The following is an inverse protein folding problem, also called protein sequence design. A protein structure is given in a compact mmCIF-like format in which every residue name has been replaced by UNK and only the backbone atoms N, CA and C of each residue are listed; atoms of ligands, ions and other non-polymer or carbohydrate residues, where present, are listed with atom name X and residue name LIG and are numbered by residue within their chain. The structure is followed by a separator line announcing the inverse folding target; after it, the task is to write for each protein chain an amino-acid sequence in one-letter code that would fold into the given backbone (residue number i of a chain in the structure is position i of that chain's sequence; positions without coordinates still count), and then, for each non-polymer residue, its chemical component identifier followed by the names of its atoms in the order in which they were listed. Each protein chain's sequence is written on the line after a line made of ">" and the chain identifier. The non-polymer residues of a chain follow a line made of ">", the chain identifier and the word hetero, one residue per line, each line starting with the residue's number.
data_IF_232201019606
#
_entry.id   IF_232201019606
#
_cell.length_a   1.000
_cell.length_b   1.000
_cell.length_c   1.000
_cell.angle_alpha   90.00
_cell.angle_beta   90.00
_cell.angle_gamma   90.00
#
_symmetry.space_group_name_H-M   'P 1'
#
loop_
_entity.id
_entity.type
_entity.pdbx_description
1 polymer ?
#
# COMPACT_ATOMS: atom_id res chain seq x y z
N UNK A 1 -20.19 27.20 -48.68
CA UNK A 1 -20.40 26.17 -48.16
C UNK A 1 -19.12 25.46 -47.73
N UNK A 2 -17.68 25.75 -47.16
CA UNK A 2 -18.26 25.65 -45.43
C UNK A 2 -18.64 24.39 -44.51
N UNK A 3 -18.23 24.01 -44.03
CA UNK A 3 -18.15 23.15 -42.76
C UNK A 3 -19.18 22.14 -42.79
N UNK A 4 -18.73 20.68 -42.77
CA UNK A 4 -18.71 19.45 -42.34
C UNK A 4 -17.81 19.45 -41.23
N UNK A 5 -18.28 19.61 -39.88
CA UNK A 5 -17.60 19.78 -39.01
C UNK A 5 -16.86 18.44 -38.25
N UNK A 6 -15.90 17.73 -38.30
CA UNK A 6 -15.73 16.08 -37.90
C UNK A 6 -16.09 16.55 -36.58
N UNK A 7 -17.22 15.37 -36.27
CA UNK A 7 -17.62 14.50 -34.91
C UNK A 7 -16.20 14.41 -33.83
N UNK A 8 -15.66 15.49 -32.86
CA UNK A 8 -15.03 14.87 -31.78
C UNK A 8 -15.40 13.96 -31.12
N UNK A 9 -14.81 12.41 -31.29
CA UNK A 9 -15.47 11.72 -30.12
C UNK A 9 -14.16 11.42 -28.89
N UNK A 10 -14.03 11.77 -27.96
CA UNK A 10 -13.68 11.57 -26.59
C UNK A 10 -12.16 9.89 -26.56
N UNK A 11 -11.31 10.25 -26.80
CA UNK A 11 -10.44 9.07 -26.84
C UNK A 11 -11.20 8.24 -25.41
N UNK A 12 -11.68 6.81 -25.80
CA UNK A 12 -12.15 5.97 -24.92
C UNK A 12 -11.03 6.25 -23.71
N UNK A 13 -11.32 5.91 -22.25
CA UNK A 13 -9.80 6.08 -21.20
C UNK A 13 -9.39 4.88 -20.92
N UNK A 14 -8.35 4.70 -21.32
CA UNK A 14 -7.45 3.31 -21.67
C UNK A 14 -6.63 3.43 -19.44
N UNK A 15 -7.46 3.33 -18.95
CA UNK A 15 -7.04 2.83 -17.63
C UNK A 15 -7.85 2.49 -16.61
N UNK A 16 -8.47 1.23 -17.30
CA UNK A 16 -9.14 0.67 -15.98
C UNK A 16 -7.95 0.34 -15.28
N UNK A 17 -8.09 0.93 -13.71
CA UNK A 17 -7.35 0.61 -12.48
C UNK A 17 -6.14 1.34 -12.53
N UNK A 18 -6.35 2.53 -12.32
CA UNK A 18 -5.10 2.75 -11.61
C UNK A 18 -4.41 1.70 -10.29
N UNK A 19 -3.53 1.60 -10.68
CA UNK A 19 -2.96 0.57 -9.45
C UNK A 19 -3.10 1.41 -7.72
N UNK A 20 -4.12 1.07 -7.12
CA UNK A 20 -3.76 1.76 -5.75
C UNK A 20 -2.00 2.31 -5.68
N UNK A 21 -2.25 3.52 -5.80
CA UNK A 21 -1.40 4.30 -5.17
C UNK A 21 -1.02 4.02 -3.87
N UNK A 22 -0.91 3.12 -3.29
CA UNK A 22 -0.77 3.22 -1.36
C UNK A 22 0.13 4.78 -2.11
N UNK A 23 -0.50 5.94 -1.27
CA UNK A 23 0.01 7.50 -1.24
C UNK A 23 1.36 7.42 -0.29
N UNK A 24 2.42 6.62 -1.11
CA UNK A 24 3.62 7.34 -0.98
C UNK A 24 3.39 9.13 -0.56
N UNK A 25 3.27 9.22 0.50
CA UNK A 25 2.86 10.76 1.05
C UNK A 25 4.14 11.42 0.34
N UNK A 26 3.89 12.62 0.33
CA UNK A 26 4.93 13.39 -0.45
C UNK A 26 6.47 13.15 -0.03
N UNK A 27 7.49 12.22 -1.32
CA UNK A 27 8.84 11.73 -0.53
C UNK A 27 9.49 12.86 -0.13
N UNK A 28 9.84 13.50 1.61
CA UNK A 28 10.59 14.32 1.39
C UNK A 28 12.00 14.14 0.81
N UNK A 29 12.36 13.06 1.00
CA UNK A 29 13.69 12.61 0.13
C UNK A 29 13.47 13.13 -0.99
N UNK A 30 12.63 13.45 -1.97
CA UNK A 30 12.77 13.57 -3.20
C UNK A 30 13.48 15.32 -3.44
N UNK A 31 13.19 16.04 -2.07
CA UNK A 31 13.55 17.31 -2.40
C UNK A 31 14.87 17.36 -2.02
N UNK A 32 15.87 16.59 -1.74
CA UNK A 32 17.59 16.65 -1.49
C UNK A 32 18.01 16.48 -2.94
N UNK A 33 18.57 17.49 -3.16
CA UNK A 33 19.17 17.42 -4.88
C UNK A 33 20.43 16.50 -4.62
N UNK A 34 20.72 16.25 -5.87
CA UNK A 34 21.81 15.18 -6.29
C UNK A 34 22.48 15.72 -6.00
N UNK A 35 23.55 15.32 -5.10
CA UNK A 35 25.24 15.47 -4.84
C UNK A 35 26.15 14.80 -5.31
N UNK A 36 26.69 15.01 -6.72
CA UNK A 36 27.83 14.55 -7.88
C UNK A 36 28.69 15.73 -7.25
N UNK A 37 29.92 15.48 -6.53
CA UNK A 37 30.24 13.89 -7.16
C UNK A 37 30.26 12.82 -6.38
N UNK A 38 30.23 11.09 -6.62
CA UNK A 38 30.46 10.03 -6.09
C UNK A 38 31.61 9.82 -4.90
N UNK A 39 32.66 9.82 -5.49
CA UNK A 39 34.54 10.14 -4.96
C UNK A 39 33.98 10.69 -3.53
N UNK A 40 35.01 9.93 -2.74
CA UNK A 40 35.34 11.16 -1.43
C UNK A 40 36.29 12.98 -1.96
N UNK A 41 35.32 13.46 -1.94
CA UNK A 41 35.92 14.61 -2.48
C UNK A 41 35.34 15.77 -1.76
N UNK A 42 36.49 16.84 -0.93
CA UNK A 42 36.09 18.32 -0.69
C UNK A 42 34.78 19.01 -1.08
N UNK A 43 34.53 18.48 -2.02
CA UNK A 43 33.12 19.36 -2.93
C UNK A 43 31.73 18.47 -2.40
N UNK A 44 31.75 17.31 -2.17
CA UNK A 44 30.98 16.31 -1.80
C UNK A 44 30.41 17.09 -0.06
N UNK A 45 31.23 17.12 0.54
CA UNK A 45 30.89 17.43 2.38
C UNK A 45 30.54 18.96 1.93
N UNK A 46 31.40 19.75 1.67
CA UNK A 46 30.76 21.24 1.19
C UNK A 46 29.51 21.41 1.19
N UNK A 47 28.79 20.25 -0.43
CA UNK A 47 27.27 20.32 -0.90
C UNK A 47 26.81 19.93 0.00
N UNK A 48 27.12 19.03 0.94
CA UNK A 48 26.57 18.26 2.33
C UNK A 48 25.99 18.98 3.44
N UNK A 49 27.26 19.86 3.70
CA UNK A 49 27.07 20.90 4.65
C UNK A 49 26.29 21.72 4.60
N UNK A 50 26.06 22.57 3.05
CA UNK A 50 25.24 23.60 2.83
C UNK A 50 23.38 23.11 3.01
N UNK A 51 23.64 21.78 2.55
CA UNK A 51 21.98 20.96 2.80
C UNK A 51 21.79 20.95 4.29
N UNK A 52 22.84 20.30 4.83
CA UNK A 52 22.90 20.56 6.13
C UNK A 52 22.11 21.36 6.86
N UNK A 53 22.77 22.79 6.77
CA UNK A 53 22.59 23.82 7.18
C UNK A 53 20.94 24.50 6.57
N UNK A 54 20.72 24.07 5.66
CA UNK A 54 19.58 24.48 4.70
C UNK A 54 18.01 24.04 5.72
N UNK A 55 18.52 22.40 5.59
CA UNK A 55 17.81 21.98 6.83
C UNK A 55 17.06 22.15 8.23
N UNK A 56 18.62 22.56 9.18
CA UNK A 56 18.61 22.96 10.12
C UNK A 56 17.83 24.36 10.39
N UNK A 57 18.45 25.24 9.46
CA UNK A 57 17.36 26.41 9.59
C UNK A 57 15.67 26.31 9.10
N UNK A 58 15.39 25.54 8.34
CA UNK A 58 14.14 25.22 8.36
C UNK A 58 13.65 24.48 9.42
N UNK A 59 14.21 23.31 9.91
CA UNK A 59 13.62 23.22 11.57
C UNK A 59 13.82 24.07 12.03
N UNK A 60 14.73 25.24 12.83
CA UNK A 60 14.14 26.04 13.83
C UNK A 60 13.05 27.31 13.29
N UNK A 61 13.37 27.32 12.11
CA UNK A 61 12.27 28.36 11.67
C UNK A 61 10.77 27.66 11.77
N UNK A 62 10.55 26.32 11.59
CA UNK A 62 9.12 25.77 11.89
C UNK A 62 9.57 25.68 13.41
N UNK A 63 9.96 25.50 14.10
CA UNK A 63 9.56 25.22 15.91
C UNK A 63 10.09 26.69 16.37
N UNK A 64 10.53 27.69 15.72
CA UNK A 64 10.20 28.93 16.28
C UNK A 64 8.69 29.13 15.85
N UNK A 65 8.10 28.76 14.75
CA UNK A 65 6.81 29.10 14.42
C UNK A 65 5.99 28.69 15.12
N UNK A 66 6.14 27.21 15.28
CA UNK A 66 5.73 25.66 16.29
C UNK A 66 5.28 26.86 17.66
N UNK A 67 6.46 27.11 18.29
CA UNK A 67 6.39 28.35 19.73
C UNK A 67 5.54 29.20 19.38
N UNK A 68 5.24 29.74 18.86
CA UNK A 68 4.55 31.02 18.21
C UNK A 68 3.49 30.42 17.80
N UNK A 69 2.85 29.47 17.35
CA UNK A 69 1.77 29.72 16.41
C UNK A 69 0.49 29.12 17.02
N UNK A 70 -0.76 30.68 17.12
CA UNK A 70 -2.03 30.33 17.35
C UNK A 70 -2.61 29.30 16.19
N UNK A 71 -2.00 28.64 15.53
CA UNK A 71 -2.10 27.73 14.48
C UNK A 71 -2.45 26.56 14.80
N UNK A 72 -2.04 26.07 15.65
CA UNK A 72 -2.05 24.55 16.18
C UNK A 72 -3.07 24.43 17.39
N UNK A 73 -3.56 25.63 18.18
CA UNK A 73 -4.36 25.90 18.78
C UNK A 73 -5.88 25.78 17.88
N UNK A 74 -5.42 26.71 16.82
CA UNK A 74 -6.80 26.94 15.05
C UNK A 74 -6.97 25.62 14.93
N UNK A 75 -5.99 24.45 14.50
CA UNK A 75 -6.11 23.23 14.11
C UNK A 75 -6.40 22.36 15.26
N UNK A 76 -6.42 22.45 16.18
CA UNK A 76 -7.31 21.68 17.97
C UNK A 76 -8.50 22.51 17.66
N UNK A 77 -9.12 23.18 17.83
CA UNK A 77 -10.01 23.58 17.71
C UNK A 77 -11.08 23.41 16.20
N UNK A 78 -10.08 23.42 14.86
CA UNK A 78 -11.01 22.83 13.93
C UNK A 78 -11.17 21.21 14.24
N UNK A 79 -10.08 20.46 14.85
CA UNK A 79 -10.37 19.28 14.92
C UNK A 79 -11.64 19.00 16.17
N UNK A 80 -11.70 19.90 17.38
CA UNK A 80 -12.44 19.69 17.95
C UNK A 80 -14.09 20.06 17.54
N UNK A 81 -14.13 20.58 16.58
CA UNK A 81 -15.38 21.19 15.95
C UNK A 81 -15.86 19.95 14.80
N UNK A 82 -14.66 19.16 14.69
CA UNK A 82 -14.96 17.89 13.60
C UNK A 82 -15.20 16.97 14.12
N UNK A 83 -15.30 16.54 15.49
CA UNK A 83 -15.84 15.82 16.57
C UNK A 83 -16.82 16.06 17.07
N UNK A 84 -17.13 17.30 17.36
CA UNK A 84 -18.43 17.52 17.50
C UNK A 84 -19.73 17.15 16.26
N UNK A 85 -18.99 17.19 15.31
CA UNK A 85 -20.19 17.16 14.07
C UNK A 85 -20.04 15.77 13.90
N UNK A 86 -18.98 14.71 14.48
CA UNK A 86 -19.04 13.49 14.33
C UNK A 86 -20.50 12.71 15.25
N UNK A 87 -20.68 13.68 16.39
CA UNK A 87 -21.34 12.99 17.40
C UNK A 87 -20.97 11.72 17.98
N UNK A 88 -21.33 11.62 18.99
CA UNK A 88 -21.26 10.10 19.68
C UNK A 88 -22.80 9.54 19.95
N UNK A 89 -23.21 8.49 18.93
CA UNK A 89 -22.61 7.41 18.97
C UNK A 89 -22.66 7.60 16.94
N UNK A 90 -21.60 6.90 16.24
CA UNK A 90 -21.34 6.32 15.44
C UNK A 90 -22.01 5.00 14.81
N UNK A 91 -22.47 5.14 14.05
CA UNK A 91 -23.04 3.84 12.93
C UNK A 91 -22.20 3.16 12.62
N UNK A 92 -22.33 2.34 12.32
CA UNK A 92 -21.23 1.31 11.35
C UNK A 92 -22.13 1.15 9.96
N UNK A 93 -22.05 1.36 8.68
CA UNK A 93 -22.62 0.59 7.22
C UNK A 93 -21.83 0.75 6.47
N UNK A 94 -22.17 0.15 5.41
CA UNK A 94 -21.42 0.08 3.76
C UNK A 94 -21.45 0.65 2.80
N UNK A 95 -20.59 0.96 2.11
CA UNK A 95 -20.70 1.97 0.81
C UNK A 95 -21.31 1.15 -0.28
N UNK A 96 -22.50 1.19 -0.83
CA UNK A 96 -22.42 0.92 -1.96
C UNK A 96 -22.12 1.35 -2.82
N UNK A 97 -22.54 2.62 -3.92
CA UNK A 97 -22.29 3.37 -4.95
C UNK A 97 -22.00 4.33 -4.46
N UNK A 98 -21.00 5.04 -4.89
CA UNK A 98 -20.91 6.73 -5.13
C UNK A 98 -21.70 7.32 -6.22
N UNK A 99 -22.46 8.04 -6.04
CA UNK A 99 -23.48 9.00 -7.21
C UNK A 99 -22.43 10.02 -7.95
N UNK A 100 -21.85 11.06 -6.82
CA UNK A 100 -21.44 12.31 -6.91
C UNK A 100 -20.09 12.69 -6.14
N UNK A 101 -19.14 13.09 -6.22
CA UNK A 101 -18.12 14.13 -5.41
C UNK A 101 -18.67 14.07 -3.59
N UNK A 102 -19.90 14.33 -3.68
CA UNK A 102 -20.47 14.62 -1.80
C UNK A 102 -21.69 13.72 -1.80
N UNK A 103 -21.62 13.12 -2.26
CA UNK A 103 -22.92 12.07 -2.48
C UNK A 103 -22.83 10.62 -2.76
N UNK A 104 -22.94 9.93 -1.72
CA UNK A 104 -23.13 7.88 -1.93
C UNK A 104 -24.19 7.69 -0.94
N UNK A 105 -25.01 6.51 -1.62
CA UNK A 105 -25.62 5.49 -0.97
C UNK A 105 -24.62 4.56 -0.66
N UNK A 106 -25.40 4.61 0.81
CA UNK A 106 -24.79 3.47 2.30
C UNK A 106 -26.00 2.63 2.37
N UNK A 107 -25.63 1.68 2.64
CA UNK A 107 -26.36 0.88 3.87
C UNK A 107 -26.01 0.76 4.87
N UNK A 108 -26.62 0.88 5.81
CA UNK A 108 -26.86 0.27 7.41
C UNK A 108 -26.84 -0.98 7.66
N UNK A 109 -25.82 -1.58 8.72
CA UNK A 109 -26.54 -2.74 9.35
C UNK A 109 -27.79 -3.51 9.37
N UNK A 110 -29.03 -2.23 9.05
CA UNK A 110 -30.59 -3.17 8.98
C UNK A 110 -30.55 -3.41 7.68
N UNK A 111 -29.89 -2.93 6.31
CA UNK A 111 -29.98 -3.25 5.20
C UNK A 111 -30.76 -2.08 4.59
N UNK A 112 -31.33 -0.78 5.20
CA UNK A 112 -31.33 0.45 4.81
C UNK A 112 -30.76 0.95 4.21
N UNK A 113 -30.82 1.53 3.06
CA UNK A 113 -30.17 2.70 2.04
C UNK A 113 -30.75 3.91 1.99
N UNK A 114 -29.69 4.66 2.16
CA UNK A 114 -29.88 6.13 2.44
C UNK A 114 -29.12 6.70 1.44
N UNK A 115 -29.34 7.92 0.95
CA UNK A 115 -28.63 9.13 0.10
C UNK A 115 -28.25 9.46 1.27
N UNK A 116 -26.66 9.98 0.88
CA UNK A 116 -26.18 10.48 2.45
C UNK A 116 -25.05 11.26 1.55
N UNK A 117 -24.53 12.29 2.10
CA UNK A 117 -23.82 13.26 2.15
C UNK A 117 -22.22 12.90 2.48
N UNK A 118 -21.17 13.18 1.94
CA UNK A 118 -19.49 12.76 2.52
C UNK A 118 -19.02 14.19 3.07
N UNK A 119 -18.96 14.09 4.09
CA UNK A 119 -18.17 15.37 5.21
C UNK A 119 -17.32 15.30 4.12
N UNK A 120 -16.46 16.86 4.19
CA UNK A 120 -15.33 17.56 3.12
C UNK A 120 -13.87 16.84 4.13
N UNK A 121 -13.64 16.29 5.14
CA UNK A 121 -12.84 15.60 6.04
C UNK A 121 -12.41 13.88 5.57
N UNK A 122 -13.22 13.24 4.62
CA UNK A 122 -13.05 12.68 4.41
C UNK A 122 -12.36 12.45 2.85
N UNK A 123 -11.31 11.65 2.93
CA UNK A 123 -10.41 11.34 1.51
C UNK A 123 -11.60 10.60 0.34
N UNK A 124 -11.53 10.83 -0.30
CA UNK A 124 -12.45 10.45 -1.66
C UNK A 124 -11.65 9.29 -2.07
N UNK A 125 -10.25 8.85 -2.45
CA UNK A 125 -9.56 8.18 -2.85
C UNK A 125 -9.09 7.03 -2.19
N UNK A 126 -9.91 6.80 -0.74
CA UNK A 126 -10.11 5.59 0.27
C UNK A 126 -11.64 5.10 0.08
N UNK A 127 -12.72 5.77 -0.84
CA UNK A 127 -13.45 5.45 -0.60
C UNK A 127 -13.57 4.32 -1.91
N UNK A 128 -14.13 3.41 -2.03
CA UNK A 128 -14.48 2.09 -2.47
C UNK A 128 -15.82 1.57 -2.35
N UNK A 129 -16.89 1.20 -3.20
CA UNK A 129 -17.96 0.36 -3.29
C UNK A 129 -17.51 -0.40 -2.55
N UNK A 130 -18.23 -1.27 -1.33
CA UNK A 130 -17.86 -2.33 -0.66
C UNK A 130 -16.87 -2.16 0.82
N UNK A 131 -16.45 -0.96 0.93
CA UNK A 131 -15.93 -0.67 1.89
C UNK A 131 -16.87 -0.24 3.20
N UNK A 132 -16.23 -0.40 4.58
CA UNK A 132 -17.24 -0.02 5.59
C UNK A 132 -16.85 1.34 6.27
N UNK A 133 -17.89 2.16 6.31
CA UNK A 133 -18.26 3.75 6.03
C UNK A 133 -18.87 3.99 7.45
N UNK A 134 -17.91 5.10 8.65
CA UNK A 134 -18.72 5.49 9.81
C UNK A 134 -19.80 6.19 9.36
N UNK A 135 -21.25 6.61 9.63
CA UNK A 135 -21.75 6.82 9.59
C UNK A 135 -22.68 7.80 10.76
N UNK A 136 -23.29 8.64 11.02
CA UNK A 136 -23.89 10.14 11.71
C UNK A 136 -24.96 9.08 12.40
N UNK A 137 -25.13 8.69 13.33
CA UNK A 137 -26.50 8.32 14.19
C UNK A 137 -27.93 9.48 13.58
N UNK A 138 -27.76 10.54 13.64
CA UNK A 138 -28.89 11.29 13.49
C UNK A 138 -29.15 11.95 11.51
N UNK A 139 -27.93 11.90 10.74
CA UNK A 139 -28.11 12.69 9.68
C UNK A 139 -27.71 11.28 8.63
N UNK A 140 -26.84 10.37 8.92
CA UNK A 140 -27.01 9.46 8.81
C UNK A 140 -25.61 9.79 7.78
N UNK A 141 -24.82 10.91 7.73
CA UNK A 141 -23.88 11.15 7.22
C UNK A 141 -22.25 10.38 7.00
N UNK A 142 -21.64 10.39 6.21
CA UNK A 142 -20.28 9.90 5.77
C UNK A 142 -19.06 10.57 6.86
N UNK A 143 -18.99 10.32 7.56
CA UNK A 143 -17.48 10.55 8.86
C UNK A 143 -16.33 9.93 8.35
N UNK A 144 -16.06 8.83 7.54
CA UNK A 144 -14.91 8.12 7.81
C UNK A 144 -15.02 6.93 7.13
N UNK A 145 -14.00 6.70 6.78
CA UNK A 145 -13.77 4.77 6.19
C UNK A 145 -13.48 4.50 7.31
N UNK A 146 -13.81 3.10 7.87
CA UNK A 146 -13.01 2.37 8.63
C UNK A 146 -12.19 1.40 7.68
N UNK A 147 -10.79 1.38 8.41
CA UNK A 147 -10.11 0.53 7.67
C UNK A 147 -10.30 -1.25 7.75
N UNK A 148 -10.48 -1.52 6.21
CA UNK A 148 -10.88 -2.71 6.14
C UNK A 148 -10.09 -3.95 7.17
N UNK A 149 -11.10 -4.36 8.47
CA UNK A 149 -10.60 -5.31 8.84
C UNK A 149 -9.62 -6.29 8.35
N UNK A 150 -8.96 -6.72 8.49
CA UNK A 150 -8.02 -7.74 7.67
C UNK A 150 -8.95 -9.17 7.83
N UNK A 151 -9.61 -9.49 7.08
CA UNK A 151 -9.89 -10.58 7.51
C UNK A 151 -9.56 -12.28 8.51
N UNK A 152 -10.11 -12.38 9.38
CA UNK A 152 -9.09 -12.90 10.00
C UNK A 152 -8.46 -14.31 9.85
N UNK A 153 -9.37 -14.70 9.12
CA UNK A 153 -8.25 -15.91 7.92
C UNK A 153 -6.65 -15.50 7.35
N UNK A 154 -6.94 -14.50 6.78
CA UNK A 154 -5.37 -13.55 6.45
C UNK A 154 -4.37 -13.52 7.68
N UNK A 155 -5.16 -13.12 8.55
CA UNK A 155 -3.97 -13.01 9.75
C UNK A 155 -3.69 -14.39 10.44
N UNK A 156 -4.68 -16.00 10.60
CA UNK A 156 -3.73 -17.09 10.52
C UNK A 156 -3.41 -17.56 9.33
N UNK A 157 -3.02 -17.12 8.19
CA UNK A 157 -1.76 -17.51 7.20
C UNK A 157 -0.92 -16.69 7.33
N UNK A 158 -0.59 -15.14 7.85
CA UNK A 158 0.16 -14.28 8.22
C UNK A 158 1.09 -14.96 9.16
N UNK A 159 1.96 -16.19 8.80
CA UNK A 159 3.53 -16.44 10.08
C UNK A 159 4.13 -15.65 10.32
N UNK A 160 4.00 -15.56 11.84
CA UNK A 160 4.73 -13.94 12.26
C UNK A 160 5.94 -14.23 13.13
N UNK A 161 6.20 -15.77 13.21
CA UNK A 161 7.80 -16.37 13.06
C UNK A 161 8.40 -17.28 12.07
N UNK A 162 9.33 -16.16 11.67
CA UNK A 162 10.71 -17.19 10.87
C UNK A 162 11.01 -18.36 11.72
N UNK A 163 10.59 -19.64 11.27
CA UNK A 163 12.00 -21.06 11.37
C UNK A 163 12.91 -20.39 11.61
N UNK A 164 13.26 -21.62 12.82
CA UNK A 164 15.02 -21.44 13.58
C UNK A 164 15.75 -21.84 12.21
N UNK A 165 15.53 -23.13 11.12
CA UNK A 165 16.57 -24.19 11.12
C UNK A 165 17.30 -23.13 9.59
N UNK A 166 18.57 -23.56 9.49
CA UNK A 166 19.16 -23.06 8.63
C UNK A 166 19.54 -23.70 7.07
N UNK A 167 19.96 -23.59 6.06
CA UNK A 167 20.82 -23.79 5.10
C UNK A 167 21.72 -25.25 5.45
N UNK A 168 22.25 -24.81 6.30
CA UNK A 168 23.13 -25.71 6.97
C UNK A 168 22.53 -27.18 7.58
N UNK A 169 22.09 -27.28 7.88
CA UNK A 169 20.93 -27.98 8.68
C UNK A 169 20.29 -28.83 7.60
N UNK A 170 20.27 -28.75 5.97
CA UNK A 170 19.74 -29.48 4.74
C UNK A 170 21.00 -30.29 4.24
N UNK A 171 21.28 -31.46 4.84
CA UNK A 171 22.28 -32.08 3.66
C UNK A 171 22.05 -32.42 2.56
N UNK A 172 23.00 -32.30 1.93
CA UNK A 172 23.20 -33.50 0.63
C UNK A 172 22.25 -32.99 -0.69
N UNK A 173 21.45 -31.65 -0.67
CA UNK A 173 20.44 -31.33 -1.76
C UNK A 173 21.04 -29.64 -2.22
N UNK A 174 22.31 -29.30 -2.24
CA UNK A 174 23.01 -28.65 -2.46
C UNK A 174 22.65 -27.15 -3.76
N UNK A 175 22.39 -28.60 -4.99
CA UNK A 175 21.81 -28.24 -6.00
C UNK A 175 20.47 -27.49 -6.32
N UNK A 176 19.80 -28.03 -5.36
CA UNK A 176 18.41 -27.60 -5.49
C UNK A 176 18.00 -26.34 -4.48
N UNK A 177 19.01 -26.12 -3.51
CA UNK A 177 19.09 -25.45 -2.36
C UNK A 177 19.60 -24.41 -3.68
N UNK A 178 20.17 -24.36 -4.98
CA UNK A 178 20.76 -23.31 -5.04
C UNK A 178 19.94 -22.68 -6.21
N UNK A 179 19.48 -23.62 -6.89
CA UNK A 179 18.23 -22.92 -7.66
C UNK A 179 17.10 -22.40 -6.95
N UNK A 180 16.50 -22.54 -5.98
CA UNK A 180 15.39 -22.19 -5.30
C UNK A 180 16.10 -20.70 -4.78
N UNK A 181 17.52 -20.59 -4.21
CA UNK A 181 18.04 -19.24 -3.98
C UNK A 181 17.87 -18.39 -5.41
N UNK A 182 18.31 -18.94 -6.32
CA UNK A 182 18.34 -17.87 -7.46
C UNK A 182 17.05 -17.67 -8.15
N UNK A 183 15.97 -18.11 -7.37
CA UNK A 183 14.66 -18.08 -7.93
C UNK A 183 13.77 -17.15 -7.03
N UNK A 184 14.39 -17.39 -5.72
CA UNK A 184 13.26 -16.78 -4.83
C UNK A 184 14.44 -15.30 -4.13
N UNK A 185 15.13 -15.41 -3.89
CA UNK A 185 16.19 -14.75 -3.31
C UNK A 185 16.97 -13.82 -3.53
N UNK A 186 17.31 -14.09 -5.10
CA UNK A 186 18.00 -13.20 -6.16
C UNK A 186 17.62 -11.74 -6.81
N UNK A 187 16.81 -12.39 -6.99
CA UNK A 187 15.27 -11.24 -7.53
C UNK A 187 15.15 -10.17 -6.28
N UNK A 188 15.41 -10.66 -5.40
CA UNK A 188 14.75 -9.51 -4.17
C UNK A 188 16.29 -9.02 -3.65
N UNK A 189 17.49 -9.59 -3.18
CA UNK A 189 18.47 -8.77 -3.04
C UNK A 189 19.41 -8.23 -3.97
N UNK A 190 19.38 -8.26 -5.44
CA UNK A 190 19.93 -7.94 -6.63
C UNK A 190 18.84 -7.33 -7.50
N UNK A 191 18.37 -6.69 -7.56
CA UNK A 191 17.41 -6.87 -8.48
C UNK A 191 18.08 -5.82 -10.29
N UNK A 192 19.06 -5.67 -9.84
CA UNK A 192 20.10 -5.08 -10.87
C UNK A 192 20.28 -5.73 -12.04
N UNK A 193 20.90 -7.48 -11.61
CA UNK A 193 21.12 -8.25 -12.79
C UNK A 193 20.16 -8.76 -13.68
N UNK A 194 18.85 -8.54 -12.94
CA UNK A 194 17.72 -8.15 -13.98
C UNK A 194 16.60 -7.68 -14.63
N UNK A 195 17.76 -6.36 -14.32
CA UNK A 195 16.92 -5.08 -15.57
C UNK A 195 18.09 -4.95 -16.36
N UNK A 196 19.73 -5.49 -15.68
CA UNK A 196 20.40 -5.44 -17.08
C UNK A 196 20.66 -5.35 -17.75
N UNK A 197 19.58 -8.15 -17.84
CA UNK A 197 19.54 -8.66 -18.64
C UNK A 197 18.06 -8.49 -19.20
N UNK A 198 17.41 -8.02 -18.69
CA UNK A 198 16.03 -7.23 -19.42
C UNK A 198 15.02 -8.41 -19.27
N UNK A 199 15.38 -9.55 -18.57
CA UNK A 199 14.27 -10.39 -18.27
C UNK A 199 13.56 -10.47 -16.84
N UNK A 200 12.34 -10.86 -17.04
CA UNK A 200 11.37 -10.67 -15.95
C UNK A 200 11.82 -12.31 -14.88
N UNK A 201 11.94 -12.05 -13.39
CA UNK A 201 12.36 -12.86 -12.49
C UNK A 201 11.11 -13.87 -12.36
N UNK A 202 11.61 -14.98 -12.41
CA UNK A 202 10.32 -16.46 -11.97
C UNK A 202 9.41 -16.31 -10.67
N UNK A 203 8.20 -16.32 -10.81
CA UNK A 203 7.31 -16.11 -9.92
C UNK A 203 7.08 -17.21 -9.06
N UNK A 204 7.37 -18.51 -9.33
CA UNK A 204 6.87 -19.73 -7.95
C UNK A 204 7.95 -20.53 -8.45
N UNK A 205 8.55 -21.65 -7.54
CA UNK A 205 8.83 -22.75 -7.81
C UNK A 205 8.16 -24.14 -7.07
N UNK A 206 8.28 -24.87 -7.99
CA UNK A 206 7.39 -26.06 -7.77
C UNK A 206 8.03 -27.45 -7.34
N UNK A 207 8.09 -28.28 -5.47
CA UNK A 207 8.75 -28.86 -4.93
C UNK A 207 8.23 -30.21 -5.59
N UNK A 208 8.53 -31.57 -6.10
CA UNK A 208 8.07 -32.37 -6.59
C UNK A 208 8.98 -33.74 -5.91
N UNK A 209 8.31 -34.99 -6.06
CA UNK A 209 8.90 -36.22 -5.28
C UNK A 209 8.35 -36.79 -3.96
N UNK A 210 9.31 -38.24 -3.81
CA UNK A 210 8.60 -39.15 -3.00
C UNK A 210 8.91 -38.20 -1.99
N UNK A 211 7.39 -38.56 -0.70
CA UNK A 211 7.85 -38.35 1.01
C UNK A 211 9.02 -39.09 1.62
N UNK A 212 9.35 -37.68 2.53
CA UNK A 212 10.94 -37.82 3.37
C UNK A 212 11.46 -37.56 2.27
N UNK A 213 12.03 -36.58 1.34
CA UNK A 213 12.76 -35.70 0.62
C UNK A 213 13.24 -34.43 1.01
N UNK A 214 12.38 -34.27 2.66
CA UNK A 214 12.72 -32.37 3.09
C UNK A 214 11.99 -31.32 2.04
N UNK A 215 10.86 -31.53 1.77
CA UNK A 215 10.78 -30.75 0.43
C UNK A 215 9.73 -29.75 1.72
N UNK A 216 9.25 -30.18 2.60
CA UNK A 216 8.13 -29.29 3.67
C UNK A 216 9.42 -28.33 4.59
N UNK A 217 10.47 -29.03 4.78
CA UNK A 217 12.13 -27.89 5.80
C UNK A 217 12.56 -26.98 4.42
N UNK A 218 12.71 -27.57 3.20
CA UNK A 218 13.33 -26.17 2.20
C UNK A 218 12.19 -25.37 1.75
N UNK A 219 10.78 -25.72 1.81
CA UNK A 219 10.21 -24.85 2.03
C UNK A 219 9.17 -24.12 3.01
N UNK A 220 9.42 -24.72 4.08
CA UNK A 220 9.29 -23.96 5.10
C UNK A 220 10.19 -22.69 5.72
N UNK A 221 11.07 -22.91 5.11
CA UNK A 221 12.48 -21.77 6.05
C UNK A 221 12.09 -20.77 5.71
N UNK A 222 11.96 -20.27 4.36
CA UNK A 222 12.58 -19.22 3.63
C UNK A 222 11.12 -18.03 3.18
N UNK A 223 10.59 -19.23 2.39
CA UNK A 223 9.11 -18.17 2.37
C UNK A 223 8.10 -17.62 3.49
N UNK A 224 8.80 -17.90 4.44
CA UNK A 224 7.97 -17.11 5.58
C UNK A 224 8.92 -15.34 6.08
N UNK A 225 10.04 -15.24 5.50
CA UNK A 225 10.53 -14.12 5.43
C UNK A 225 10.58 -13.41 3.99
N UNK A 226 10.01 -13.28 3.10
CA UNK A 226 9.77 -12.65 1.97
C UNK A 226 8.73 -12.70 1.65
N UNK A 227 7.67 -13.52 2.18
CA UNK A 227 5.73 -12.67 1.98
C UNK A 227 5.99 -11.18 1.74
N UNK A 228 6.31 -10.42 0.87
CA UNK A 228 5.94 -9.13 0.28
C UNK A 228 3.98 -9.12 0.95
N UNK A 229 3.66 -8.75 1.50
CA UNK A 229 2.02 -8.46 1.30
C UNK A 229 1.32 -7.45 0.53
N UNK A 230 1.32 -8.23 -0.71
CA UNK A 230 1.23 -7.86 -2.38
C UNK A 230 -0.29 -8.46 -2.28
N UNK A 231 -1.39 -8.43 -1.47
CA UNK A 231 -2.66 -9.10 -1.63
C UNK A 231 -3.58 -7.63 -2.79
N UNK A 232 -3.61 -8.53 -4.41
CA UNK A 232 -4.47 -7.23 -4.79
C UNK A 232 -6.25 -8.63 -5.19
N UNK A 233 -6.88 -7.71 -4.33
CA UNK A 233 -8.36 -8.20 -4.01
C UNK A 233 -9.60 -8.51 -4.92
N UNK A 234 -9.05 -8.01 -6.44
CA UNK A 234 -9.64 -7.94 -7.34
C UNK A 234 -9.03 -8.85 -8.93
N UNK A 235 -9.37 -10.23 -8.28
CA UNK A 235 -9.16 -11.81 -9.47
C UNK A 235 -10.56 -12.10 -9.83
N UNK A 236 -10.56 -12.57 -10.72
CA UNK A 236 -12.28 -13.49 -10.77
C UNK A 236 -11.51 -14.87 -10.52
N UNK A 237 -12.72 -15.90 -10.09
CA UNK A 237 -12.42 -17.08 -9.52
C UNK A 237 -11.92 -18.00 -10.46
N UNK A 238 -11.96 -17.75 -11.66
CA UNK A 238 -11.59 -18.72 -12.83
C UNK A 238 -9.66 -18.37 -13.06
N UNK A 239 -8.96 -17.58 -12.12
CA UNK A 239 -7.87 -17.32 -12.12
C UNK A 239 -6.86 -17.79 -10.93
N UNK A 240 -6.57 -19.14 -11.16
CA UNK A 240 -5.71 -19.67 -9.95
C UNK A 240 -5.12 -19.21 -9.55
N UNK A 241 -5.11 -18.85 -7.86
CA UNK A 241 -4.14 -18.37 -7.27
C UNK A 241 -3.01 -18.20 -7.41
N UNK A 242 -2.21 -17.67 -7.61
CA UNK A 242 -0.75 -16.80 -7.77
C UNK A 242 -0.21 -17.33 -6.40
N UNK A 243 -0.59 -18.42 -5.53
CA UNK A 243 -0.10 -18.72 -3.95
C UNK A 243 0.86 -19.75 -4.81
N UNK A 244 1.34 -20.38 -4.12
CA UNK A 244 2.17 -21.76 -3.52
C UNK A 244 1.07 -22.86 -3.36
N UNK A 245 0.81 -23.47 -4.41
CA UNK A 245 -0.04 -24.70 -4.59
C UNK A 245 0.99 -26.02 -2.87
N UNK A 246 1.25 -25.50 -2.04
CA UNK A 246 1.30 -26.70 -1.06
C UNK A 246 0.43 -27.57 -1.26
N UNK A 247 0.29 -28.08 -2.13
CA UNK A 247 -0.25 -29.78 -1.98
C UNK A 247 0.86 -30.98 -1.54
N UNK A 248 0.40 -31.22 -0.26
CA UNK A 248 0.89 -32.71 -0.24
C UNK A 248 0.71 -33.86 -1.09
#
# INVERSE_FOLDING_TARGET
>A
DKDKKKKYEPPIPTRVGKKKKKTKGPDAASKLPLVTPHTQCRLKLLKQERIKDYLLMEEEFIRNQEQMKPLEEKQEEERSKVDDLRGTPMSVGTLEEIIDDNHAIVSTSVGSEHYVSILSFVDKDLLEPGCSVLLNHKVHAVIGVLMDDTDPLVTVMKVEKAPQETYADIGGLDNQIQEIKESVELPLTHPEYYEEMGIKPPKGVILYGPPGTGKSLNCGFRLLKFFSPSYTPDAPPDTSPVGLCLSC
#
